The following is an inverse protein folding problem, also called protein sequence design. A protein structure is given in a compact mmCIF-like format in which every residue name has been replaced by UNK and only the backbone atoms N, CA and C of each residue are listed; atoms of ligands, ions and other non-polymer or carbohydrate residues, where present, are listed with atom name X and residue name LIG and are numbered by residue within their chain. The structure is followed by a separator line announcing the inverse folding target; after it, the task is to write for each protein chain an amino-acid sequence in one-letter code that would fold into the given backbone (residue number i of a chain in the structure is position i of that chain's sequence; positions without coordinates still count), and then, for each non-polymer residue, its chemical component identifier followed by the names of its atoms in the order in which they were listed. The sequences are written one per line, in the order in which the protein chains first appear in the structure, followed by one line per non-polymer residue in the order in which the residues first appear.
data_IF_023052009426
#
_entry.id   IF_023052009426
#
_cell.length_a   1.000
_cell.length_b   1.000
_cell.length_c   1.000
_cell.angle_alpha   90.00
_cell.angle_beta   90.00
_cell.angle_gamma   90.00
#
_symmetry.space_group_name_H-M   'P 1'
#
loop_
_entity.id
_entity.type
_entity.pdbx_description
1 polymer ?
#
# COMPACT_ATOMS: atom_id res chain seq x y z
N UNK A 1 -21.73 -0.74 -2.20
CA UNK A 1 -20.72 -0.07 -0.93
C UNK A 1 -19.62 -0.18 -1.83
N UNK A 2 -18.70 0.97 -2.41
CA UNK A 2 -17.90 1.54 -3.01
C UNK A 2 -16.52 0.95 -2.48
N UNK A 3 -15.76 0.07 -3.62
CA UNK A 3 -14.48 -0.50 -3.57
C UNK A 3 -13.60 0.38 -2.90
N UNK A 4 -13.66 1.81 -3.24
CA UNK A 4 -12.55 2.78 -3.14
C UNK A 4 -12.57 3.00 -1.54
N UNK A 5 -13.99 3.06 -0.63
CA UNK A 5 -14.33 3.21 0.82
C UNK A 5 -13.36 2.16 1.16
N UNK A 6 -13.48 0.39 0.71
CA UNK A 6 -12.85 -0.18 1.35
C UNK A 6 -11.07 0.05 1.09
N UNK A 7 -10.47 -0.08 0.56
CA UNK A 7 -9.43 0.31 0.74
C UNK A 7 -8.59 1.49 1.21
N UNK A 8 -9.94 2.64 1.29
CA UNK A 8 -9.54 3.71 2.04
C UNK A 8 -9.25 3.23 3.46
N UNK A 9 -10.05 2.67 3.89
CA UNK A 9 -10.25 2.11 5.44
C UNK A 9 -8.77 1.52 5.67
N UNK A 10 -8.81 0.47 4.52
CA UNK A 10 -7.47 -0.21 4.59
C UNK A 10 -6.17 0.61 4.80
N UNK A 11 -6.26 1.08 3.64
CA UNK A 11 -4.64 2.37 3.78
C UNK A 11 -4.44 3.03 4.95
N UNK A 12 -5.78 3.58 5.59
CA UNK A 12 -5.88 4.91 6.47
C UNK A 12 -5.67 3.95 8.02
N UNK A 13 -5.62 2.35 7.69
CA UNK A 13 -5.53 1.37 9.09
C UNK A 13 -4.00 0.76 8.93
N UNK A 14 -3.30 0.90 7.66
CA UNK A 14 -2.29 -0.01 7.90
C UNK A 14 -1.09 1.41 8.38
N UNK A 15 -1.39 2.69 7.26
CA UNK A 15 -0.41 3.39 7.04
C UNK A 15 -0.41 4.28 8.68
N UNK A 16 -1.39 4.01 9.34
CA UNK A 16 -1.11 5.22 10.37
C UNK A 16 -1.48 4.23 11.96
N UNK A 17 -1.22 3.19 11.29
CA UNK A 17 -1.42 2.04 12.66
C UNK A 17 -2.64 1.98 13.66
N UNK A 18 -3.66 2.75 12.90
CA UNK A 18 -5.47 2.71 13.73
C UNK A 18 -5.70 1.41 14.07
N UNK A 19 -6.39 1.98 15.45
CA UNK A 19 -6.87 0.74 15.91
C UNK A 19 -8.49 0.94 15.56
N UNK A 20 -9.11 -0.28 15.05
CA UNK A 20 -10.64 -0.34 14.63
C UNK A 20 -11.56 0.23 15.11
N UNK A 21 -11.64 0.67 16.64
CA UNK A 21 -12.55 1.46 16.96
C UNK A 21 -12.46 2.85 16.42
N UNK A 22 -11.23 3.87 16.10
CA UNK A 22 -11.27 5.19 15.50
C UNK A 22 -11.77 5.08 14.01
N UNK A 23 -11.23 4.05 13.17
CA UNK A 23 -11.92 3.88 12.05
C UNK A 23 -13.11 3.42 11.86
N UNK A 24 -13.80 2.93 13.05
CA UNK A 24 -15.31 2.83 12.90
C UNK A 24 -15.90 4.62 12.97
N UNK A 25 -15.21 5.58 13.88
CA UNK A 25 -15.41 6.69 14.58
C UNK A 25 -15.60 7.72 12.99
N UNK A 26 -14.65 7.09 12.27
CA UNK A 26 -13.70 7.85 11.11
C UNK A 26 -14.75 8.00 9.90
N UNK A 27 -15.71 6.63 9.73
CA UNK A 27 -16.33 6.24 8.30
C UNK A 27 -17.32 5.75 8.89
N UNK A 28 -18.01 5.76 10.14
CA UNK A 28 -19.56 5.62 10.51
C UNK A 28 -19.73 4.50 10.16
N UNK A 29 -18.91 3.38 10.42
CA UNK A 29 -18.81 1.78 10.08
C UNK A 29 -19.44 1.02 11.35
N UNK A 30 -19.45 -0.13 11.62
CA UNK A 30 -19.49 -0.69 12.24
C UNK A 30 -17.93 -1.55 12.34
N UNK A 31 -17.56 -2.20 13.84
CA UNK A 31 -16.32 -2.66 13.72
C UNK A 31 -16.50 -4.30 13.06
N UNK A 32 -16.93 -5.11 12.66
CA UNK A 32 -17.14 -5.56 11.72
C UNK A 32 -17.29 -5.84 10.35
N UNK A 33 -17.92 -4.33 9.79
CA UNK A 33 -17.95 -3.90 8.57
C UNK A 33 -16.28 -3.88 8.30
N UNK A 34 -15.69 -3.23 9.03
CA UNK A 34 -14.85 -2.65 8.84
C UNK A 34 -13.45 -4.27 8.58
N UNK A 35 -13.62 -4.97 10.26
CA UNK A 35 -13.15 -5.98 9.81
C UNK A 35 -13.10 -6.93 8.54
N UNK A 36 -14.45 -6.71 8.06
CA UNK A 36 -14.38 -7.97 6.64
C UNK A 36 -14.06 -6.72 5.66
N UNK A 37 -13.70 -5.58 5.96
CA UNK A 37 -13.17 -4.97 4.68
C UNK A 37 -12.29 -5.30 4.57
N UNK A 38 -11.32 -4.78 5.68
CA UNK A 38 -9.59 -5.06 6.12
C UNK A 38 -9.32 -6.50 5.72
N UNK A 39 -9.71 -7.67 5.76
CA UNK A 39 -9.87 -8.92 4.94
C UNK A 39 -9.75 -9.41 3.71
N UNK A 40 -10.70 -8.51 3.18
CA UNK A 40 -11.21 -8.42 1.58
C UNK A 40 -10.19 -7.63 0.44
N UNK A 41 -9.66 -6.61 1.29
CA UNK A 41 -8.82 -5.80 0.84
C UNK A 41 -7.26 -6.88 0.68
N UNK A 42 -7.03 -6.74 1.94
CA UNK A 42 -5.63 -8.09 2.64
C UNK A 42 -5.86 -8.54 1.26
N UNK A 43 -6.51 -9.33 1.06
CA UNK A 43 -6.84 -11.03 0.43
C UNK A 43 -6.11 -10.30 -1.00
N UNK A 44 -6.99 -9.45 -1.58
CA UNK A 44 -7.01 -8.88 -3.07
C UNK A 44 -5.54 -8.61 -3.47
N UNK A 45 -4.88 -7.71 -1.49
CA UNK A 45 -3.15 -7.27 -2.27
C UNK A 45 -2.56 -8.15 -2.26
N UNK A 46 -2.81 -9.53 -1.56
CA UNK A 46 -2.07 -10.52 -0.83
C UNK A 46 -2.26 -11.59 -2.81
N UNK A 47 -3.12 -11.72 -3.01
CA UNK A 47 -3.49 -12.07 -4.93
C UNK A 47 -2.32 -11.13 -5.57
N UNK A 48 -2.67 -10.01 -5.41
CA UNK A 48 -1.81 -9.08 -6.20
C UNK A 48 -0.41 -8.91 -6.11
N UNK A 49 0.37 -9.74 -5.24
CA UNK A 49 1.49 -9.21 -4.34
C UNK A 49 2.79 -9.75 -5.71
N UNK A 50 2.34 -10.66 -6.85
CA UNK A 50 3.33 -10.32 -7.68
C UNK A 50 3.61 -9.58 -8.77
N UNK A 51 2.49 -8.73 -9.04
CA UNK A 51 2.61 -7.65 -10.02
C UNK A 51 3.18 -6.27 -9.13
N UNK A 52 2.48 -6.37 -7.56
CA UNK A 52 2.72 -5.07 -7.14
C UNK A 52 3.89 -4.97 -5.47
N UNK A 53 4.31 -6.31 -5.34
CA UNK A 53 5.39 -6.53 -4.77
C UNK A 53 6.93 -6.81 -6.05
N UNK A 54 7.53 -6.35 -7.11
CA UNK A 54 8.61 -6.02 -7.11
C UNK A 54 9.68 -5.88 -6.63
N UNK A 55 10.77 -6.61 -6.72
CA UNK A 55 12.45 -6.10 -6.37
C UNK A 55 12.31 -4.57 -7.21
N UNK A 56 13.05 -3.36 -6.46
CA UNK A 56 13.90 -2.59 -7.06
C UNK A 56 13.97 -2.62 -8.51
N UNK A 57 14.06 -1.98 -9.36
CA UNK A 57 14.89 -2.66 -10.89
C UNK A 57 16.41 -2.20 -10.62
N UNK A 58 17.50 -3.03 -10.79
CA UNK A 58 18.85 -2.64 -10.79
C UNK A 58 18.83 -1.82 -11.71
N UNK A 59 18.15 -1.39 -12.64
CA UNK A 59 19.20 -0.66 -13.86
C UNK A 59 18.60 0.86 -13.21
N UNK A 60 19.80 1.57 -13.68
CA UNK A 60 19.78 3.45 -13.30
C UNK A 60 18.94 4.01 -14.01
N UNK A 61 18.13 4.48 -13.02
CA UNK A 61 16.63 5.43 -13.59
C UNK A 61 17.21 6.48 -14.56
N UNK A 62 16.61 6.85 -15.74
CA UNK A 62 16.95 8.01 -16.99
C UNK A 62 17.47 9.19 -16.05
N UNK A 63 16.49 9.29 -15.12
CA UNK A 63 17.00 10.85 -14.52
C UNK A 63 17.93 10.94 -13.77
N UNK A 64 18.91 10.03 -13.37
CA UNK A 64 20.26 9.66 -12.89
C UNK A 64 21.22 9.37 -13.69
N UNK A 65 20.92 8.39 -15.00
CA UNK A 65 21.88 8.09 -15.54
C UNK A 65 22.77 9.53 -16.11
N UNK A 66 24.26 8.66 -15.73
CA UNK A 66 25.38 10.04 -16.42
C UNK A 66 25.58 10.93 -15.15
N UNK A 67 24.79 11.09 -14.43
CA UNK A 67 25.16 12.13 -13.50
C UNK A 67 26.57 11.66 -12.25
N UNK A 68 27.90 12.40 -12.28
CA UNK A 68 28.49 12.11 -11.51
C UNK A 68 28.80 11.04 -9.98
N UNK A 69 27.96 12.18 -9.65
CA UNK A 69 27.44 11.79 -8.10
C UNK A 69 26.50 10.68 -7.94
N UNK A 70 25.49 10.55 -8.57
CA UNK A 70 24.60 9.35 -8.17
C UNK A 70 24.21 7.93 -8.90
N UNK A 71 25.04 8.10 -10.21
CA UNK A 71 25.10 7.20 -11.43
C UNK A 71 25.81 6.03 -11.11
N UNK A 72 27.00 6.30 -9.99
CA UNK A 72 28.05 4.89 -9.88
C UNK A 72 27.79 4.16 -8.54
N UNK A 73 26.46 4.52 -7.82
CA UNK A 73 25.98 3.74 -7.23
C UNK A 73 25.27 2.83 -7.35
N UNK A 74 24.68 2.65 -8.72
CA UNK A 74 23.75 1.74 -9.33
C UNK A 74 24.48 0.77 -10.61
N UNK A 75 26.08 1.15 -10.53
CA UNK A 75 26.61 0.46 -11.13
C UNK A 75 27.30 -1.11 -10.45
N UNK A 76 26.52 -2.47 -10.61
CA UNK A 76 27.06 -3.52 -10.48
C UNK A 76 28.82 -3.87 -10.76
#
# INVERSE_FOLDING_TARGET
MYVEQQVAMFLNTVGHKLRNRLVATNYDRSSETISRYFNKVLRAVGELRGELIRPPSTATPTKIAGNPRWDPYFKV
#
